data_IF_718394631947
#
_entry.id   IF_718394631947
#
_cell.length_a   1.000
_cell.length_b   1.000
_cell.length_c   1.000
_cell.angle_alpha   90.00
_cell.angle_beta   90.00
_cell.angle_gamma   90.00
#
_symmetry.space_group_name_H-M   'P 1'
#
loop_
_entity.id
_entity.type
_entity.pdbx_description
1 polymer ?
#
# COMPACT_ATOMS: atom_id res chain seq x y z
N UNK A 1 2.75 -2.11 3.03
CA UNK A 1 3.57 -1.22 2.13
C UNK A 1 2.41 -0.18 2.24
N UNK A 2 2.68 1.05 2.40
CA UNK A 2 1.47 2.53 2.06
C UNK A 2 1.89 2.93 0.77
N UNK A 3 0.54 3.59 0.37
CA UNK A 3 0.25 3.97 -0.79
C UNK A 3 0.65 3.46 -2.24
N UNK A 4 0.70 1.90 -2.14
CA UNK A 4 1.22 1.01 -3.14
C UNK A 4 -0.25 0.78 -4.43
N UNK A 5 -1.09 1.62 -4.11
CA UNK A 5 -1.71 1.28 -5.90
C UNK A 5 -1.68 1.65 -7.00
N UNK A 6 -0.22 2.50 -6.92
CA UNK A 6 0.26 3.53 -8.02
C UNK A 6 1.76 3.92 -7.95
N UNK A 7 2.39 3.83 -9.04
CA UNK A 7 3.66 4.68 -8.67
C UNK A 7 4.53 3.58 -8.39
N UNK A 8 5.87 4.67 -7.44
CA UNK A 8 6.50 3.47 -7.02
C UNK A 8 6.12 2.19 -5.88
N UNK A 9 4.92 2.74 -5.66
CA UNK A 9 4.71 1.91 -4.27
C UNK A 9 4.24 0.36 -5.21
N UNK A 10 3.35 0.50 -6.53
CA UNK A 10 2.77 -0.08 -7.47
C UNK A 10 4.31 -1.06 -8.02
N UNK A 11 5.16 -0.37 -8.26
CA UNK A 11 6.31 -1.07 -8.26
C UNK A 11 6.97 -1.84 -7.66
N UNK A 12 7.35 -1.40 -6.56
CA UNK A 12 7.59 -2.16 -5.64
C UNK A 12 6.92 -3.44 -5.02
N UNK A 13 5.68 -3.08 -4.93
CA UNK A 13 4.66 -4.22 -4.52
C UNK A 13 4.14 -5.89 -5.40
N UNK A 14 4.72 -5.13 -6.99
CA UNK A 14 5.15 -6.80 -7.90
C UNK A 14 6.34 -7.15 -8.06
N UNK A 15 7.37 -6.19 -7.26
CA UNK A 15 8.70 -6.92 -7.52
C UNK A 15 8.85 -7.66 -5.75
N UNK A 16 8.24 -7.37 -5.20
CA UNK A 16 7.84 -8.45 -4.06
C UNK A 16 7.20 -9.95 -4.53
N UNK A 17 5.44 -9.15 -5.18
CA UNK A 17 4.92 -10.78 -5.37
C UNK A 17 5.92 -11.37 -5.92
N UNK A 18 6.74 -11.00 -7.05
CA UNK A 18 7.53 -11.44 -7.82
C UNK A 18 8.22 -13.07 -7.22
N UNK A 19 8.89 -12.29 -6.08
CA UNK A 19 9.93 -13.05 -5.25
C UNK A 19 8.99 -13.82 -4.21
N UNK A 20 7.86 -14.03 -4.12
CA UNK A 20 6.89 -15.03 -3.61
C UNK A 20 6.41 -14.44 -1.99
N UNK A 21 6.59 -13.12 -1.77
CA UNK A 21 6.10 -12.40 -0.58
C UNK A 21 4.89 -12.15 -0.51
N UNK A 22 4.20 -12.27 0.26
CA UNK A 22 3.05 -11.76 0.96
C UNK A 22 3.06 -9.93 1.18
N UNK A 23 1.74 -9.60 0.29
CA UNK A 23 2.45 -7.90 0.44
C UNK A 23 0.47 -7.67 0.83
N UNK A 24 0.29 -6.69 1.97
CA UNK A 24 -0.97 -5.60 1.86
C UNK A 24 0.01 -4.44 1.71
N UNK A 25 -1.09 -3.84 0.31
CA UNK A 25 -1.03 -2.83 -0.02
C UNK A 25 -2.37 -1.53 0.47
N UNK A 26 -2.22 -0.43 0.65
CA UNK A 26 -3.15 0.29 1.00
C UNK A 26 -2.67 1.85 0.43
N UNK A 27 -3.85 2.08 0.36
CA UNK A 27 -4.39 3.90 -0.45
C UNK A 27 -6.02 3.97 0.40
N UNK A 28 -6.18 5.56 -0.22
CA UNK A 28 -7.20 6.24 0.17
C UNK A 28 -8.51 5.52 -0.53
N UNK A 29 -7.95 5.84 -1.77
CA UNK A 29 -9.39 5.82 -3.43
C UNK A 29 -9.33 4.06 -3.75
N UNK A 30 -10.64 3.88 -2.94
CA UNK A 30 -11.01 2.16 -3.61
C UNK A 30 -10.59 1.84 -5.18
N UNK A 31 -10.83 2.92 -6.06
CA UNK A 31 -10.46 1.84 -7.58
C UNK A 31 -9.49 1.90 -7.68
N UNK A 32 -8.19 2.87 -7.46
CA UNK A 32 -6.68 2.73 -7.66
C UNK A 32 -6.63 1.41 -7.18
N UNK A 33 -6.83 1.25 -5.83
CA UNK A 33 -6.16 -0.42 -5.44
C UNK A 33 -7.30 -1.40 -5.90
N UNK A 34 -8.26 -2.03 -6.77
CA UNK A 34 -9.32 -2.37 -7.05
C UNK A 34 -8.18 -2.51 -8.27
N UNK A 35 -7.71 -1.62 -9.18
CA UNK A 35 -7.22 -1.67 -10.24
C UNK A 35 -5.90 -1.93 -10.35
N UNK A 36 -5.13 -2.04 -9.05
CA UNK A 36 -3.43 -1.99 -8.83
C UNK A 36 -3.55 -3.91 -8.26
N UNK A 37 -5.03 -4.46 -7.79
CA UNK A 37 -5.12 -5.87 -7.29
C UNK A 37 -4.31 -7.07 -8.08
N UNK A 38 -5.27 -7.00 -9.44
CA UNK A 38 -4.91 -7.98 -10.84
C UNK A 38 -3.34 -7.73 -10.97
N UNK A 39 -2.67 -6.62 -11.11
CA UNK A 39 -1.33 -5.97 -11.98
C UNK A 39 -0.05 -6.30 -10.77
N UNK A 40 -0.82 -6.62 -8.92
CA UNK A 40 0.67 -7.02 -8.51
C UNK A 40 0.24 -8.65 -8.43
N UNK A 41 -0.95 -9.15 -8.42
CA UNK A 41 -1.32 -10.93 -8.14
C UNK A 41 -0.55 -11.58 -9.46
N UNK A 42 -0.42 -10.85 -10.48
CA UNK A 42 0.07 -11.79 -11.83
C UNK A 42 1.50 -11.52 -12.00
N UNK A 43 2.19 -10.66 -11.01
CA UNK A 43 3.54 -10.69 -10.90
C UNK A 43 4.03 -11.76 -10.69
N UNK A 44 3.84 -12.70 -9.85
CA UNK A 44 4.56 -13.90 -9.32
C UNK A 44 3.55 -14.96 -8.34
N UNK A 45 4.53 -15.80 -7.75
CA UNK A 45 4.05 -16.28 -6.78
C UNK A 45 3.51 -15.87 -5.44
N UNK A 46 3.31 -15.08 -5.20
CA UNK A 46 3.21 -13.87 -4.10
C UNK A 46 2.04 -14.05 -3.86
N UNK A 47 1.06 -13.62 -3.12
CA UNK A 47 -0.70 -12.92 -3.03
C UNK A 47 -0.33 -11.44 -2.34
N UNK A 48 -1.73 -10.91 -2.88
CA UNK A 48 -1.51 -9.25 -2.55
C UNK A 48 -3.01 -9.17 -1.74
N UNK A 49 -2.78 -8.56 -0.63
CA UNK A 49 -4.28 -7.92 -0.09
C UNK A 49 -4.47 -6.06 0.05
N UNK A 50 -5.51 -5.54 -0.90
CA UNK A 50 -5.27 -4.51 -0.84
C UNK A 50 -6.90 -3.94 0.29
N UNK A 51 -6.23 -3.10 1.09
CA UNK A 51 -6.76 -2.58 2.17
C UNK A 51 -7.24 -0.74 1.47
N UNK A 52 -8.36 -0.35 1.87
CA UNK A 52 -7.95 0.86 2.05
C UNK A 52 -7.93 1.87 3.58
N UNK A 53 -7.30 2.63 3.31
CA UNK A 53 -6.84 3.66 4.58
C UNK A 53 -6.36 4.50 4.00
N UNK A 54 -6.63 5.74 4.86
CA UNK A 54 -5.85 7.39 4.69
C UNK A 54 -4.58 6.93 6.16
N UNK A 55 -3.36 6.96 5.71
CA UNK A 55 -2.14 7.29 6.52
C UNK A 55 -2.50 7.79 8.35
N UNK A 56 -2.75 9.65 7.48
CA UNK A 56 -3.43 10.56 8.42
C UNK A 56 -3.77 10.31 9.72
N UNK A 57 -4.43 9.07 9.22
CA UNK A 57 -5.68 8.48 10.88
C UNK A 57 -4.98 7.38 11.16
N UNK A 58 -4.80 7.22 12.34
CA UNK A 58 -4.22 6.45 13.14
C UNK A 58 -5.18 5.29 13.10
N UNK A 59 -6.20 5.14 13.58
CA UNK A 59 -7.39 4.14 13.99
C UNK A 59 -7.88 3.76 11.96
N UNK A 60 -7.61 4.11 11.21
CA UNK A 60 -7.60 3.28 9.92
C UNK A 60 -6.11 2.32 9.39
N UNK A 61 -4.60 3.27 9.93
CA UNK A 61 -2.88 2.44 10.15
C UNK A 61 -3.24 1.16 11.18
N UNK A 62 -4.40 1.32 11.94
CA UNK A 62 -4.26 0.17 13.14
C UNK A 62 -5.55 -0.99 12.76
N UNK A 63 -6.62 -0.66 11.49
CA UNK A 63 -7.38 -1.46 11.20
C UNK A 63 -6.72 -2.07 10.17
N UNK A 64 -5.60 -1.03 9.40
CA UNK A 64 -4.82 -1.86 8.11
C UNK A 64 -4.16 -3.14 8.93
N UNK A 65 -3.61 -2.50 9.95
CA UNK A 65 -2.19 -3.69 10.64
C UNK A 65 -2.85 -5.12 10.50
N UNK A 66 -4.21 -5.06 11.51
CA UNK A 66 -4.97 -5.92 12.03
C UNK A 66 -5.14 -7.09 11.12
N UNK A 67 -6.07 -6.13 9.95
CA UNK A 67 -6.31 -6.96 8.66
C UNK A 67 -5.38 -7.91 8.38
N UNK A 68 -3.97 -7.22 7.71
CA UNK A 68 -2.64 -7.59 7.21
C UNK A 68 -2.36 -8.81 8.32
N UNK A 69 -2.47 -8.71 9.29
CA UNK A 69 -1.87 -10.14 10.64
C UNK A 69 -2.81 -11.07 10.70
N UNK A 70 -4.39 -10.42 10.72
CA UNK A 70 -5.46 -11.51 10.46
C UNK A 70 -4.97 -12.38 8.91
N UNK A 71 -4.63 -12.10 8.21
CA UNK A 71 -4.62 -12.31 6.43
C UNK A 71 -3.84 -13.04 6.66
N UNK A 72 -2.13 -13.03 7.12
CA UNK A 72 -0.98 -13.20 6.84
C UNK A 72 -0.35 -13.73 7.95
N UNK A 73 -0.99 -14.02 9.16
CA UNK A 73 -0.35 -14.14 10.40
C UNK A 73 0.72 -13.16 11.22
N UNK A 74 1.14 -12.64 10.40
CA UNK A 74 2.01 -11.26 11.08
C UNK A 74 2.67 -9.96 10.17
N UNK A 75 3.50 -9.40 10.52
CA UNK A 75 3.80 -8.51 9.63
C UNK A 75 5.78 -8.03 10.02
N UNK A 76 6.21 -8.35 8.96
CA UNK A 76 7.78 -8.79 8.92
C UNK A 76 8.31 -7.35 8.23
N UNK A 77 7.59 -6.56 7.02
CA UNK A 77 8.27 -5.63 6.21
C UNK A 77 7.69 -4.48 6.46
N UNK A 78 7.91 -3.35 6.81
CA UNK A 78 6.87 -2.13 6.91
C UNK A 78 7.44 -1.17 5.33
N UNK A 79 6.94 -0.71 4.59
CA UNK A 79 6.96 0.22 3.70
C UNK A 79 6.26 1.51 3.21
N UNK A 80 6.47 2.90 4.25
CA UNK A 80 5.98 3.39 4.49
C UNK A 80 6.44 4.17 2.90
N UNK A 81 5.19 4.31 2.26
CA UNK A 81 5.75 5.00 0.86
C UNK A 81 4.72 6.06 0.68
N UNK A 82 3.44 5.98 1.36
CA UNK A 82 2.33 7.13 1.04
C UNK A 82 3.43 8.09 1.27
N UNK A 83 2.67 9.36 0.21
CA UNK A 83 3.08 10.62 -0.07
C UNK A 83 2.96 11.45 -0.81
N UNK A 84 2.63 12.20 -0.76
CA UNK A 84 2.15 13.40 -1.83
C UNK A 84 3.58 14.99 -1.67
N UNK A 85 3.63 15.60 -3.11
CA UNK A 85 4.26 16.48 -2.80
C UNK A 85 3.41 17.73 -3.25
N UNK A 86 3.76 18.70 -2.40
CA UNK A 86 2.95 20.09 -3.02
C UNK A 86 3.87 21.00 -3.18
N UNK A 87 3.98 21.75 -4.85
CA UNK A 87 4.94 22.04 -5.19
C UNK A 87 3.80 24.18 -5.13
N UNK A 88 4.89 24.75 -4.09
CA UNK A 88 4.64 26.18 -3.82
C UNK A 88 5.83 26.96 -2.90
N UNK A 89 5.15 27.92 -3.16
CA UNK A 89 6.61 28.33 -2.04
C UNK A 89 6.08 28.25 -0.69
N UNK A 90 7.06 28.49 0.51
CA UNK A 90 6.94 27.80 1.50
C UNK A 90 5.87 28.98 2.46
N UNK A 91 5.72 30.04 2.22
CA UNK A 91 4.90 30.73 2.57
C UNK A 91 3.79 30.91 1.99
N UNK A 92 3.40 30.50 0.50
CA UNK A 92 2.15 30.06 0.20
C UNK A 92 1.18 28.93 0.01
N UNK A 93 2.16 27.40 1.33
CA UNK A 93 1.36 26.29 1.55
C UNK A 93 -0.22 26.34 2.76
N UNK A 94 -0.53 26.06 2.38
CA UNK A 94 -1.93 25.82 3.28
C UNK A 94 -2.20 24.31 3.57
#
# INVERSE_FOLDING_TARGET
MTGGSRGIGLAIARALVAEGVQVAVTGRNAAHLSAARPRIESAGPGSVETLQADVRRYAEVERAVAATVARFGGLDILINNAGIGIFAEVAEMT
#
